data_IF_906627079391
#
_entry.id   IF_906627079391
#
_cell.length_a   1.000
_cell.length_b   1.000
_cell.length_c   1.000
_cell.angle_alpha   90.00
_cell.angle_beta   90.00
_cell.angle_gamma   90.00
#
_symmetry.space_group_name_H-M   'P 1'
#
loop_
_entity.id
_entity.type
_entity.pdbx_description
1 polymer ?
#
# COMPACT_ATOMS: atom_id res chain seq x y z
N UNK A 1 -6.92 -13.83 1.75
CA UNK A 1 -5.83 -12.15 1.92
C UNK A 1 -4.78 -13.41 1.09
N UNK A 2 -3.72 -12.19 0.05
CA UNK A 2 -3.29 -13.21 -0.71
C UNK A 2 -1.89 -12.79 0.12
N UNK A 3 -0.82 -13.46 0.71
CA UNK A 3 0.77 -12.86 1.59
C UNK A 3 1.60 -12.63 0.44
N UNK A 4 1.48 -11.95 -0.52
CA UNK A 4 2.79 -11.77 -1.94
C UNK A 4 4.31 -12.42 -0.75
N UNK A 5 4.90 -12.13 0.07
CA UNK A 5 5.90 -12.44 0.87
C UNK A 5 5.78 -14.10 0.83
N UNK A 6 4.74 -14.76 1.02
CA UNK A 6 4.60 -16.21 1.49
C UNK A 6 3.92 -16.92 0.56
N UNK A 7 3.28 -16.32 -0.36
CA UNK A 7 2.32 -17.30 -1.52
C UNK A 7 2.74 -16.80 -2.75
N UNK A 8 4.20 -15.61 -3.23
CA UNK A 8 4.46 -15.40 -4.60
C UNK A 8 3.73 -14.86 -5.20
N UNK A 9 3.69 -14.60 -6.94
CA UNK A 9 3.35 -13.52 -7.64
C UNK A 9 2.22 -14.76 -8.77
N UNK A 10 1.97 -15.95 -8.04
CA UNK A 10 1.26 -16.72 -9.14
C UNK A 10 0.12 -15.72 -9.11
N UNK A 11 -1.18 -15.34 -8.12
CA UNK A 11 -2.20 -14.60 -8.78
C UNK A 11 -1.98 -13.73 -9.42
N UNK A 12 -0.79 -13.15 -10.14
CA UNK A 12 -0.55 -11.80 -11.15
C UNK A 12 -1.46 -11.95 -12.35
N UNK A 13 -0.82 -13.62 -12.56
CA UNK A 13 -1.10 -14.03 -14.07
C UNK A 13 -2.94 -14.28 -14.38
N UNK A 14 -3.73 -14.27 -13.21
CA UNK A 14 -4.67 -14.40 -13.04
C UNK A 14 -5.30 -13.03 -13.00
N UNK A 15 -5.28 -12.20 -12.47
CA UNK A 15 -5.44 -10.50 -12.45
C UNK A 15 -5.14 -10.10 -13.85
N UNK A 16 -4.13 -10.38 -14.17
CA UNK A 16 -4.00 -9.84 -15.81
C UNK A 16 -3.28 -10.63 -16.50
N UNK A 17 -4.05 -11.11 -17.44
CA UNK A 17 -3.71 -12.30 -18.35
C UNK A 17 -3.22 -11.94 -19.07
N UNK A 18 -2.59 -10.94 -19.44
CA UNK A 18 -1.31 -10.08 -20.61
C UNK A 18 -0.87 -8.82 -20.03
N UNK A 19 0.45 -8.72 -20.14
CA UNK A 19 1.26 -7.18 -20.02
C UNK A 19 1.46 -7.21 -21.34
N UNK A 20 1.41 -6.15 -21.74
CA UNK A 20 2.14 -5.11 -22.50
C UNK A 20 3.35 -4.10 -22.33
N UNK A 21 4.44 -3.87 -22.95
CA UNK A 21 5.50 -3.47 -23.64
C UNK A 21 5.23 -2.05 -22.69
N UNK A 22 5.97 -1.92 -21.54
CA UNK A 22 6.04 -0.38 -20.98
C UNK A 22 4.36 -0.36 -19.88
N UNK A 23 3.99 -1.46 -19.62
CA UNK A 23 3.26 -1.73 -18.59
C UNK A 23 3.81 -1.00 -17.06
N UNK A 24 3.16 -1.01 -15.99
CA UNK A 24 3.46 -0.52 -14.80
C UNK A 24 2.45 -1.53 -13.88
N UNK A 25 3.46 -2.22 -12.84
CA UNK A 25 2.34 -3.29 -11.67
C UNK A 25 2.96 -2.40 -10.35
N UNK A 26 2.10 -2.35 -10.15
CA UNK A 26 2.14 -1.45 -8.63
C UNK A 26 1.91 -2.24 -7.78
N UNK A 27 2.62 -2.66 -6.84
CA UNK A 27 2.50 -3.27 -5.58
C UNK A 27 2.42 -2.95 -4.31
N UNK A 28 0.76 -2.96 -4.09
CA UNK A 28 0.61 -2.33 -2.19
C UNK A 28 1.06 -2.86 -1.64
N UNK A 29 1.84 -2.71 -0.71
CA UNK A 29 2.12 -4.05 0.45
C UNK A 29 2.51 -3.42 1.76
N UNK A 30 2.35 -4.45 2.96
CA UNK A 30 2.68 -3.87 4.46
C UNK A 30 1.87 -3.28 5.33
N UNK A 31 0.96 -2.55 5.32
CA UNK A 31 0.02 -1.88 6.26
C UNK A 31 -0.52 -3.21 6.88
N UNK A 32 -1.23 -4.18 6.47
CA UNK A 32 -2.20 -5.10 7.31
C UNK A 32 -0.76 -6.21 8.13
N UNK A 33 0.55 -6.37 6.92
CA UNK A 33 1.47 -7.13 7.57
C UNK A 33 2.24 -6.46 9.08
N UNK A 34 2.07 -5.16 9.25
CA UNK A 34 2.36 -4.21 10.11
C UNK A 34 1.84 -4.85 11.55
N UNK A 35 0.46 -4.75 11.18
CA UNK A 35 -0.19 -4.49 12.65
C UNK A 35 -0.96 -6.41 12.69
N UNK A 36 -0.66 -7.27 11.40
CA UNK A 36 -0.95 -8.44 11.66
C UNK A 36 0.17 -9.42 11.97
N UNK A 37 1.45 -8.97 11.58
CA UNK A 37 2.79 -9.84 11.67
C UNK A 37 3.75 -9.42 12.22
N UNK A 38 4.49 -8.06 12.00
CA UNK A 38 5.65 -7.70 11.90
C UNK A 38 5.83 -7.17 13.93
N UNK A 39 4.68 -6.80 14.25
CA UNK A 39 4.56 -6.76 15.48
C UNK A 39 4.62 -7.98 16.48
N UNK A 40 3.79 -8.82 16.24
CA UNK A 40 3.09 -10.28 16.59
C UNK A 40 4.69 -11.26 16.92
N UNK A 41 5.47 -10.89 15.42
CA UNK A 41 6.49 -11.82 15.08
C UNK A 41 7.51 -11.57 16.00
N UNK A 42 7.80 -10.27 16.08
CA UNK A 42 9.29 -9.44 17.26
C UNK A 42 8.56 -9.59 18.77
N UNK A 43 7.31 -9.71 18.56
CA UNK A 43 7.06 -9.74 20.50
C UNK A 43 7.46 -11.59 20.55
N UNK A 44 6.88 -12.30 20.10
CA UNK A 44 6.48 -14.13 20.20
C UNK A 44 8.13 -14.54 20.27
N UNK A 45 9.03 -13.90 19.15
CA UNK A 45 10.27 -14.82 18.95
C UNK A 45 11.07 -13.82 19.52
N UNK A 46 10.90 -12.51 20.22
CA UNK A 46 11.94 -12.04 20.79
C UNK A 46 12.98 -11.09 20.20
N UNK A 47 12.70 -11.06 18.37
CA UNK A 47 13.91 -10.39 17.73
C UNK A 47 13.66 -8.80 17.65
N UNK A 48 14.41 -7.88 17.38
CA UNK A 48 14.26 -6.86 17.21
C UNK A 48 13.08 -6.51 16.01
N UNK A 49 12.05 -5.79 15.89
CA UNK A 49 10.89 -5.20 15.02
C UNK A 49 11.66 -5.18 13.73
N UNK A 50 13.33 -4.14 13.85
CA UNK A 50 14.06 -3.72 12.58
C UNK A 50 14.18 -5.16 11.75
N UNK A 51 14.68 -6.16 12.58
CA UNK A 51 15.47 -7.39 11.68
C UNK A 51 13.77 -8.25 10.78
N UNK A 52 12.71 -8.34 11.32
CA UNK A 52 11.57 -8.81 11.12
C UNK A 52 11.03 -8.10 9.73
N UNK A 53 11.07 -6.49 10.06
CA UNK A 53 10.71 -5.89 8.95
C UNK A 53 11.73 -5.95 7.51
N UNK A 54 13.53 -6.10 7.98
CA UNK A 54 14.15 -6.44 6.98
C UNK A 54 13.79 -7.80 5.88
N UNK A 55 13.52 -8.99 7.19
CA UNK A 55 13.07 -10.45 6.73
C UNK A 55 11.64 -10.24 5.62
N UNK A 56 11.15 -9.41 6.28
CA UNK A 56 9.54 -9.12 5.61
C UNK A 56 9.78 -8.76 3.74
N UNK A 57 10.50 -7.34 3.72
CA UNK A 57 10.95 -6.43 2.98
C UNK A 57 12.01 -7.39 1.80
N UNK A 58 12.70 -8.48 2.56
CA UNK A 58 13.49 -9.24 1.50
C UNK A 58 12.24 -10.37 1.02
N UNK A 59 11.55 -10.76 1.63
CA UNK A 59 10.25 -11.54 1.60
C UNK A 59 9.55 -11.23 0.20
N UNK A 60 8.93 -9.99 0.17
CA UNK A 60 8.11 -9.28 -1.16
C UNK A 60 9.12 -9.24 -1.95
N UNK A 61 10.36 -8.73 -1.88
CA UNK A 61 11.33 -8.32 -2.56
C UNK A 61 12.09 -9.48 -3.66
N UNK A 62 12.08 -10.87 -3.06
CA UNK A 62 12.50 -11.84 -3.59
C UNK A 62 11.58 -12.50 -4.60
N UNK A 63 10.02 -12.11 -4.17
CA UNK A 63 9.33 -12.20 -5.03
C UNK A 63 8.85 -11.83 -6.23
N UNK A 64 9.23 -10.29 -5.93
CA UNK A 64 9.33 -9.56 -7.46
C UNK A 64 9.73 -9.23 -8.50
N UNK A 65 11.22 -9.39 -7.67
CA UNK A 65 12.50 -9.93 -8.83
C UNK A 65 12.12 -10.73 -9.85
N UNK A 66 11.45 -12.43 -9.09
CA UNK A 66 10.86 -13.49 -10.75
C UNK A 66 10.13 -12.71 -11.24
N UNK A 67 9.36 -11.62 -10.47
CA UNK A 67 7.86 -11.12 -11.80
C UNK A 67 9.03 -10.17 -12.79
N UNK A 68 9.75 -9.35 -12.45
CA UNK A 68 10.33 -8.62 -12.64
C UNK A 68 11.44 -9.60 -13.57
N UNK A 69 12.16 -10.51 -13.98
CA UNK A 69 12.29 -10.93 -14.48
C UNK A 69 12.02 -11.99 -15.63
N UNK A 70 10.47 -12.45 -15.22
CA UNK A 70 9.94 -13.39 -15.80
C UNK A 70 8.85 -12.30 -16.84
N UNK A 71 8.55 -11.27 -16.66
CA UNK A 71 7.98 -9.80 -17.74
C UNK A 71 8.58 -8.78 -17.56
N UNK A 72 10.15 -9.27 -18.56
CA UNK A 72 11.24 -7.90 -18.47
C UNK A 72 10.78 -6.68 -19.30
N UNK A 73 9.37 -6.79 -20.37
CA UNK A 73 8.83 -5.74 -20.26
C UNK A 73 7.82 -4.40 -19.96
N UNK A 74 7.60 -5.14 -18.34
CA UNK A 74 7.00 -4.31 -17.82
C UNK A 74 7.88 -3.25 -16.74
N UNK A 75 7.65 -2.33 -15.71
CA UNK A 75 7.97 -2.01 -14.20
C UNK A 75 7.47 -2.42 -13.14
N UNK A 76 7.97 -2.96 -12.45
CA UNK A 76 7.44 -3.81 -11.44
C UNK A 76 7.84 -2.24 -9.96
N UNK A 77 7.51 -1.60 -9.49
CA UNK A 77 6.79 -0.40 -8.49
C UNK A 77 6.53 -1.23 -7.47
N UNK A 78 6.86 -1.11 -6.27
CA UNK A 78 6.45 -1.70 -4.33
C UNK A 78 6.07 0.12 -4.13
N UNK A 79 5.36 0.00 -3.39
CA UNK A 79 4.82 0.88 -2.56
C UNK A 79 4.30 0.28 -1.21
N UNK A 80 4.08 1.32 -0.16
CA UNK A 80 3.27 0.83 1.01
C UNK A 80 2.55 2.43 0.97
N UNK A 81 1.09 1.82 1.85
CA UNK A 81 0.18 2.67 1.80
C UNK A 81 0.27 3.91 2.94
N UNK A 82 -0.20 5.05 2.71
CA UNK A 82 0.08 5.77 3.84
C UNK A 82 -0.88 5.02 5.13
N UNK A 83 0.07 4.73 5.93
CA UNK A 83 -0.29 4.41 7.36
C UNK A 83 -2.04 4.68 7.81
N UNK A 84 -2.95 3.99 8.22
CA UNK A 84 -4.20 4.27 8.90
C UNK A 84 -4.34 4.90 10.13
N UNK A 85 -5.40 5.45 10.37
CA UNK A 85 -5.66 5.84 11.76
C UNK A 85 -5.81 4.58 12.94
N UNK A 86 -5.83 5.00 13.49
CA UNK A 86 -6.20 3.85 14.90
C UNK A 86 -7.84 2.84 15.12
N UNK A 87 -8.32 3.33 13.51
CA UNK A 87 -9.80 2.98 13.56
C UNK A 87 -9.21 1.19 12.81
N UNK A 88 -10.38 0.34 13.15
CA UNK A 88 -10.53 -1.45 12.52
C UNK A 88 -11.07 -1.75 11.87
N UNK A 89 -11.16 -1.68 11.25
CA UNK A 89 -12.33 -1.82 10.32
C UNK A 89 -12.72 -3.60 9.58
N UNK A 90 -11.28 -4.38 10.17
CA UNK A 90 -11.27 -5.49 10.14
C UNK A 90 -10.92 -6.15 11.22
N UNK A 91 -11.99 -6.78 12.19
CA UNK A 91 -12.28 -6.53 13.71
C UNK A 91 -12.09 -8.48 13.84
N UNK A 92 -11.90 -9.13 12.68
CA UNK A 92 -11.42 -10.59 13.02
C UNK A 92 -9.73 -10.84 12.54
N UNK A 93 -8.88 -9.11 12.57
CA UNK A 93 -7.53 -9.74 12.35
C UNK A 93 -6.78 -9.09 13.33
N UNK A 94 -5.85 -9.91 13.92
CA UNK A 94 -5.08 -9.62 15.36
C UNK A 94 -4.71 -7.59 15.01
N UNK A 95 -4.65 -6.90 16.25
CA UNK A 95 -4.36 -5.35 15.94
C UNK A 95 -3.53 -5.13 16.90
N UNK A 96 -2.26 -5.78 16.64
CA UNK A 96 -1.37 -5.44 18.12
C UNK A 96 -0.54 -4.05 17.93
N UNK A 97 -0.06 -3.75 18.97
CA UNK A 97 0.67 -2.30 19.10
C UNK A 97 -0.35 -1.48 19.46
N UNK A 98 0.35 0.10 20.52
CA UNK A 98 0.07 1.39 19.49
C UNK A 98 0.02 1.64 18.37
N UNK A 99 -0.39 3.02 18.18
CA UNK A 99 -0.33 3.76 17.12
C UNK A 99 0.78 3.77 16.12
N UNK A 100 1.27 4.47 17.96
CA UNK A 100 3.01 4.83 17.03
C UNK A 100 4.10 3.83 16.94
N UNK A 101 3.75 2.26 17.86
CA UNK A 101 4.63 1.46 17.41
C UNK A 101 4.33 0.99 16.24
N UNK A 102 3.28 1.21 15.54
CA UNK A 102 2.82 0.49 14.33
C UNK A 102 3.58 1.46 13.05
N UNK A 103 3.47 2.93 13.55
CA UNK A 103 3.90 4.20 12.60
C UNK A 103 5.45 4.01 12.78
N UNK A 104 5.85 3.28 13.32
CA UNK A 104 7.65 3.08 13.68
C UNK A 104 7.64 1.67 12.71
N UNK A 105 7.39 0.58 13.16
CA UNK A 105 7.16 -0.42 12.22
C UNK A 105 7.10 -0.36 10.88
N UNK A 106 5.94 0.76 10.30
CA UNK A 106 5.42 0.71 9.15
C UNK A 106 6.75 1.69 8.38
N UNK A 107 7.50 2.46 9.31
CA UNK A 107 7.97 3.21 8.51
C UNK A 107 9.72 2.02 8.54
N UNK A 108 9.98 1.34 9.71
CA UNK A 108 11.32 0.54 9.37
C UNK A 108 10.85 -0.28 7.82
N UNK A 109 9.43 -1.14 7.76
CA UNK A 109 9.41 -1.97 6.39
C UNK A 109 9.35 -0.96 5.09
N UNK A 110 9.26 0.31 5.39
CA UNK A 110 9.27 1.14 4.45
C UNK A 110 10.75 1.64 3.91
N UNK A 111 11.67 1.64 4.96
CA UNK A 111 13.21 2.40 4.66
C UNK A 111 13.63 0.70 4.11
N UNK A 112 13.36 -0.29 4.76
CA UNK A 112 13.77 -1.49 4.21
C UNK A 112 13.60 -1.94 2.34
N UNK A 113 12.12 -2.02 2.54
CA UNK A 113 11.77 -2.06 1.37
C UNK A 113 12.28 -1.30 0.24
N UNK A 114 12.47 0.81 0.19
CA UNK A 114 12.90 1.02 -0.47
C UNK A 114 14.10 0.72 -0.73
N UNK A 115 15.15 0.58 0.03
CA UNK A 115 16.68 0.21 0.14
C UNK A 115 16.85 -0.78 -0.88
N UNK A 116 15.97 -2.33 -0.58
CA UNK A 116 15.99 -3.16 -1.38
C UNK A 116 15.26 -3.29 -2.90
N UNK A 117 14.33 -2.49 -2.95
CA UNK A 117 14.23 -1.92 -4.15
C UNK A 117 15.37 -1.23 -5.02
N UNK A 118 15.99 -0.97 -4.34
CA UNK A 118 17.36 0.24 -5.38
C UNK A 118 18.06 -0.72 -5.68
N UNK A 119 18.29 -1.32 -4.39
CA UNK A 119 19.53 -2.48 -4.78
C UNK A 119 19.38 -3.37 -5.96
N UNK A 120 18.12 -3.51 -6.02
CA UNK A 120 17.37 -4.77 -7.20
C UNK A 120 17.26 -3.71 -8.51
N UNK A 121 17.03 -2.98 -9.17
CA UNK A 121 16.82 -1.99 -10.02
C UNK A 121 15.39 -1.74 -9.76
N UNK A 122 14.58 -2.09 -9.03
CA UNK A 122 13.45 -1.88 -8.88
C UNK A 122 13.16 -0.36 -8.17
N UNK A 123 12.18 0.25 -8.52
CA UNK A 123 11.18 1.37 -8.12
C UNK A 123 10.32 1.02 -7.01
N UNK A 124 10.85 2.30 -5.32
CA UNK A 124 9.98 2.56 -4.57
C UNK A 124 9.24 3.65 -4.70
N UNK A 125 7.29 3.55 -4.59
CA UNK A 125 6.78 4.72 -4.69
C UNK A 125 6.81 4.96 -3.29
N UNK A 126 7.75 6.19 -1.96
CA UNK A 126 6.92 6.63 -1.31
C UNK A 126 5.85 7.77 -0.81
N UNK A 127 5.10 7.14 -0.80
CA UNK A 127 3.34 7.90 -0.84
C UNK A 127 3.43 9.23 -0.54
N UNK A 128 3.11 10.58 -1.45
CA UNK A 128 3.20 11.95 -1.09
C UNK A 128 2.84 12.10 0.77
N UNK A 129 3.70 13.07 0.87
CA UNK A 129 4.01 13.76 2.42
C UNK A 129 2.10 14.03 2.48
N UNK A 130 1.49 14.80 1.64
CA UNK A 130 0.47 15.50 1.71
C UNK A 130 -1.02 14.41 2.43
N UNK A 131 -0.54 13.55 1.98
CA UNK A 131 -1.34 12.27 2.87
C UNK A 131 -0.92 11.84 3.95
N UNK A 132 0.13 12.20 5.22
CA UNK A 132 0.41 11.99 6.48
C UNK A 132 0.30 13.09 7.51
N UNK A 133 -0.32 13.32 8.22
CA UNK A 133 -0.88 14.01 9.22
C UNK A 133 0.89 14.59 9.89
N UNK A 134 0.72 15.19 11.05
CA UNK A 134 2.06 15.27 11.80
C UNK A 134 2.03 14.21 13.03
N UNK A 135 1.17 13.28 12.93
CA UNK A 135 1.71 12.02 13.76
C UNK A 135 1.88 10.66 12.40
N UNK A 136 2.11 10.87 11.11
CA UNK A 136 2.26 9.84 10.46
C UNK A 136 1.42 9.14 10.31
N UNK A 137 0.21 9.57 10.33
CA UNK A 137 -0.81 8.37 9.66
C UNK A 137 -1.61 9.52 8.49
N UNK A 138 -2.55 8.44 8.28
CA UNK A 138 -3.15 9.21 6.42
C UNK A 138 -4.55 10.43 7.61
N UNK A 139 -4.38 11.78 6.65
CA UNK A 139 -5.36 12.69 7.05
C UNK A 139 -6.49 12.73 6.73
N UNK A 140 -7.57 12.52 7.51
CA UNK A 140 -8.83 12.47 7.73
C UNK A 140 -9.41 12.95 6.75
N UNK A 141 -8.78 13.77 5.87
CA UNK A 141 -9.12 15.29 4.86
C UNK A 141 -9.07 14.21 3.22
N UNK A 142 -8.30 13.53 3.03
CA UNK A 142 -7.87 12.36 1.94
C UNK A 142 -8.24 11.05 2.51
N UNK A 143 -9.32 10.74 3.19
CA UNK A 143 -9.55 9.41 3.70
C UNK A 143 -11.19 9.34 3.88
N UNK A 144 -11.14 7.76 3.70
CA UNK A 144 -12.93 7.36 4.12
C UNK A 144 -13.04 7.09 5.11
N UNK A 145 -12.66 8.80 6.20
CA UNK A 145 -12.72 8.64 7.90
C UNK A 145 -11.06 7.42 8.33
N UNK A 146 -10.19 7.87 7.61
CA UNK A 146 -8.85 7.37 8.35
C UNK A 146 -8.45 6.29 8.13
N UNK A 147 -9.06 5.59 7.10
CA UNK A 147 -8.28 3.68 6.74
C UNK A 147 -7.84 3.86 5.42
N UNK A 148 -8.66 4.22 4.23
CA UNK A 148 -8.25 4.38 3.11
C UNK A 148 -8.14 6.00 1.83
N UNK A 149 -7.21 5.80 1.25
CA UNK A 149 -7.19 7.26 0.62
C UNK A 149 -8.60 7.19 -0.30
N UNK A 150 -9.17 8.11 -0.45
CA UNK A 150 -10.27 8.18 -1.45
C UNK A 150 -10.23 7.84 -2.78
N UNK A 151 -10.47 7.24 -3.68
CA UNK A 151 -10.40 7.13 -5.11
C UNK A 151 -10.18 8.30 -6.39
N UNK A 152 -11.03 9.73 -5.55
CA UNK A 152 -11.23 11.02 -5.66
C UNK A 152 -9.86 11.77 -5.46
N UNK A 153 -8.93 11.30 -4.86
CA UNK A 153 -7.51 12.46 -3.96
C UNK A 153 -6.66 11.44 -4.40
N UNK A 154 -7.11 10.66 -5.58
CA UNK A 154 -5.48 9.49 -5.61
C UNK A 154 -4.18 10.64 -6.86
N UNK A 155 -4.66 11.58 -6.89
CA UNK A 155 -3.97 12.52 -8.17
C UNK A 155 -2.71 12.58 -7.36
N UNK A 156 -2.08 13.15 -6.61
CA UNK A 156 -0.60 12.67 -6.12
C UNK A 156 -0.18 11.64 -5.97
N UNK A 157 -0.53 10.02 -5.92
CA UNK A 157 0.10 9.11 -6.23
C UNK A 157 0.29 8.85 -7.44
N UNK A 158 -0.70 9.47 -8.35
CA UNK A 158 -0.83 9.17 -9.95
C UNK A 158 0.69 10.09 -10.11
N UNK A 159 0.51 11.23 -10.01
CA UNK A 159 1.62 12.56 -10.11
C UNK A 159 3.05 11.51 -9.71
N UNK A 160 3.15 11.44 -8.50
CA UNK A 160 4.59 10.53 -8.07
C UNK A 160 4.87 9.31 -8.52
N UNK A 161 3.82 8.41 -9.20
CA UNK A 161 4.23 7.12 -10.10
C UNK A 161 4.74 7.80 -11.51
N UNK A 162 4.26 8.63 -11.99
CA UNK A 162 4.32 9.46 -13.33
C UNK A 162 5.85 9.82 -13.28
N UNK A 163 5.89 10.74 -12.40
CA UNK A 163 7.51 10.43 -12.44
C UNK A 163 8.75 10.29 -11.79
N UNK A 164 7.91 9.09 -11.23
CA UNK A 164 8.77 7.88 -10.49
C UNK A 164 9.44 7.10 -12.00
N UNK A 165 8.47 6.69 -12.80
CA UNK A 165 8.52 6.11 -14.09
C UNK A 165 8.74 6.72 -15.45
N UNK A 166 8.76 7.80 -15.17
CA UNK A 166 9.05 8.84 -16.28
C UNK A 166 8.17 8.60 -17.26
N UNK A 167 6.65 8.63 -16.84
CA UNK A 167 5.55 8.26 -17.73
C UNK A 167 4.78 9.25 -17.49
N UNK A 168 3.60 10.01 -18.45
CA UNK A 168 2.91 11.01 -18.36
C UNK A 168 1.40 10.35 -17.96
N UNK A 169 1.45 10.00 -16.84
CA UNK A 169 0.14 9.56 -15.96
C UNK A 169 -0.89 10.87 -16.18
N UNK A 170 -2.18 10.48 -16.82
CA UNK A 170 -3.50 11.30 -16.04
C UNK A 170 -4.20 10.47 -15.07
N UNK A 171 -4.98 11.56 -14.27
CA UNK A 171 -5.64 11.13 -13.27
C UNK A 171 -7.25 11.64 -13.76
N UNK A 172 -8.19 11.15 -13.87
CA UNK A 172 -9.59 11.56 -14.62
C UNK A 172 -10.13 11.62 -12.87
N UNK A 173 -10.03 12.96 -12.38
CA UNK A 173 -11.07 13.53 -11.16
C UNK A 173 -12.40 13.51 -11.05
N UNK A 174 -13.34 13.09 -10.23
CA UNK A 174 -14.35 13.97 -10.26
C UNK A 174 -14.59 14.77 -9.63
N UNK A 175 -14.66 16.01 -10.17
CA UNK A 175 -14.63 17.69 -9.57
C UNK A 175 -15.91 17.40 -8.41
N UNK A 176 -16.80 17.25 -8.86
CA UNK A 176 -17.94 17.78 -7.76
C UNK A 176 -17.89 16.72 -6.65
N UNK A 177 -17.65 15.78 -7.22
CA UNK A 177 -17.14 14.68 -5.52
C UNK A 177 -16.31 15.12 -4.56
N UNK A 178 -15.13 15.42 -5.14
CA UNK A 178 -13.81 16.10 -4.08
C UNK A 178 -14.71 17.49 -3.60
N UNK A 179 -15.67 18.25 -4.49
CA UNK A 179 -15.82 19.27 -3.77
C UNK A 179 -17.28 19.33 -2.64
N UNK A 180 -17.91 18.37 -2.85
CA UNK A 180 -18.80 17.60 -1.79
C UNK A 180 -18.24 17.35 -0.82
N UNK A 181 -17.32 16.78 -0.55
CA UNK A 181 -16.35 15.75 0.21
C UNK A 181 -15.88 17.16 1.07
N UNK A 182 -14.99 18.28 0.29
CA UNK A 182 -14.65 19.10 1.19
C UNK A 182 -15.52 19.97 1.98
N UNK A 183 -17.04 20.00 1.44
CA UNK A 183 -17.89 20.32 2.02
C UNK A 183 -18.29 19.46 3.21
N UNK A 184 -18.18 18.32 2.99
CA UNK A 184 -18.52 17.14 4.29
C UNK A 184 -17.71 17.67 5.41
N UNK A 185 -16.16 17.86 5.26
CA UNK A 185 -15.13 17.69 6.18
C UNK A 185 -15.44 18.74 6.49
N UNK A 186 -15.44 19.87 6.45
CA UNK A 186 -15.59 21.45 6.93
C UNK A 186 -16.62 21.45 7.26
N UNK A 187 -17.60 21.06 7.43
CA UNK A 187 -19.52 20.85 8.39
C UNK A 187 -20.00 19.71 9.13
N UNK A 188 -18.55 18.99 9.28
CA UNK A 188 -19.25 17.70 9.95
C UNK A 188 -19.78 16.53 9.57
N UNK A 189 -19.85 16.86 8.48
CA UNK A 189 -20.76 15.62 7.41
C UNK A 189 -19.97 14.50 7.01
N UNK A 190 -20.37 13.13 6.84
CA UNK A 190 -19.94 11.89 6.31
C UNK A 190 -18.49 11.68 5.19
N UNK A 191 -17.70 11.30 5.41
CA UNK A 191 -16.27 11.25 4.73
C UNK A 191 -16.57 10.05 4.17
N UNK A 192 -17.10 8.90 4.69
CA UNK A 192 -17.36 7.66 4.35
C UNK A 192 -16.86 7.71 2.45
N UNK A 193 -16.71 6.62 2.12
CA UNK A 193 -16.68 5.71 0.53
C UNK A 193 -18.00 5.33 0.64
N UNK A 194 -18.68 6.22 -0.14
CA UNK A 194 -20.67 5.37 -0.77
C UNK A 194 -20.00 4.63 -1.69
N UNK A 195 -20.58 3.21 -1.68
CA UNK A 195 -20.13 2.47 -2.87
C UNK A 195 -19.01 1.90 -2.37
N UNK A 196 -18.62 0.83 -1.88
CA UNK A 196 -17.34 -0.37 -1.85
C UNK A 196 -17.46 -0.51 -3.71
N UNK A 197 -16.69 -1.22 -4.47
CA UNK A 197 -16.99 -1.52 -5.67
C UNK A 197 -17.40 -2.87 -5.31
N UNK A 198 -17.92 -3.58 -5.39
CA UNK A 198 -18.34 -5.14 -5.75
C UNK A 198 -17.16 -5.71 -5.90
N UNK A 199 -16.81 -6.34 -4.80
CA UNK A 199 -15.54 -7.23 -5.16
C UNK A 199 -16.25 -8.44 -5.15
N UNK A 200 -16.13 -9.18 -6.48
CA UNK A 200 -16.31 -10.00 -7.04
C UNK A 200 -14.82 -10.81 -6.88
N UNK A 201 -15.02 -12.08 -5.72
CA UNK A 201 -13.66 -13.03 -5.45
C UNK A 201 -13.38 -13.53 -6.20
N UNK A 202 -12.11 -13.62 -6.56
CA UNK A 202 -11.15 -14.20 -7.42
C UNK A 202 -10.70 -15.80 -7.00
N UNK A 203 -11.28 -16.58 -7.48
CA UNK A 203 -11.00 -18.43 -6.96
C UNK A 203 -9.39 -18.02 -7.12
N UNK A 204 -8.75 -18.29 -6.22
CA UNK A 204 -7.35 -18.66 -6.03
C UNK A 204 -7.30 -20.28 -5.97
N UNK A 205 -6.37 -20.84 -6.64
CA UNK A 205 -6.39 -22.10 -6.43
C UNK A 205 -5.38 -22.89 -5.18
N UNK A 206 -5.56 -23.56 -4.33
CA UNK A 206 -5.25 -24.23 -3.54
C UNK A 206 -3.97 -24.66 -3.09
#
# INVERSE_FOLDING_TARGET
MHRLARDGIAFVGQLVPRFEDGDVALFMVGEIDVRCHLIPVSETSKRPIKDVAEELAAGFISKLILLQRDQPQIKVVVAQPPFPTDRRPNVELPFMGSISDRIHSHRLLSDSLDRLCRTSGMHFLRMPLKYKDKNGTLRRKYSDDGVHIMPCEGEAVIEALGKLTSKKLSFKRKLLTVMKRRWNYAWGGTLRRQGLPVITPVELPK
#
